data_IF_300639967141
#
_entry.id   IF_300639967141
#
_cell.length_a   1.000
_cell.length_b   1.000
_cell.length_c   1.000
_cell.angle_alpha   90.00
_cell.angle_beta   90.00
_cell.angle_gamma   90.00
#
_symmetry.space_group_name_H-M   'P 1'
#
loop_
_entity.id
_entity.type
_entity.pdbx_description
1 polymer ?
#
# COMPACT_ATOMS: atom_id res chain seq x y z
N UNK A 1 -26.64 11.60 0.48
CA UNK A 1 -26.10 11.51 -1.21
C UNK A 1 -24.90 13.01 -1.59
N UNK A 2 -24.75 13.94 -0.58
CA UNK A 2 -24.18 15.02 -1.29
C UNK A 2 -22.71 14.73 -0.92
N UNK A 3 -22.41 13.75 0.11
CA UNK A 3 -21.18 14.03 1.09
C UNK A 3 -19.71 13.39 0.53
N UNK A 4 -20.67 12.15 -0.22
CA UNK A 4 -19.25 11.24 -1.21
C UNK A 4 -18.78 11.71 -1.96
N UNK A 5 -19.01 13.39 -3.04
CA UNK A 5 -18.32 13.84 -3.99
C UNK A 5 -17.03 14.31 -3.32
N UNK A 6 -17.11 14.96 -1.66
CA UNK A 6 -16.08 15.91 -1.75
C UNK A 6 -14.86 15.40 -1.44
N UNK A 7 -15.00 13.98 -0.93
CA UNK A 7 -13.11 12.88 -1.08
C UNK A 7 -12.97 12.57 -2.42
N UNK A 8 -13.69 12.25 -3.50
CA UNK A 8 -13.02 12.16 -4.63
C UNK A 8 -12.18 13.31 -4.88
N UNK A 9 -12.13 14.30 -4.66
CA UNK A 9 -11.70 15.76 -4.96
C UNK A 9 -10.24 15.44 -3.97
N UNK A 10 -10.20 14.98 -2.76
CA UNK A 10 -9.01 15.45 -2.03
C UNK A 10 -8.31 14.27 -2.45
N UNK A 11 -8.23 13.24 -3.41
CA UNK A 11 -7.72 11.98 -3.79
C UNK A 11 -7.19 12.77 -5.05
N UNK A 12 -7.57 13.81 -5.80
CA UNK A 12 -7.16 14.54 -7.33
C UNK A 12 -6.45 15.63 -6.76
N UNK A 13 -6.45 16.51 -5.43
CA UNK A 13 -5.73 17.33 -5.24
C UNK A 13 -4.03 17.27 -4.84
N UNK A 14 -3.59 15.54 -4.43
CA UNK A 14 -2.43 15.46 -3.84
C UNK A 14 -1.41 15.11 -4.94
N UNK A 15 -1.94 15.00 -5.82
CA UNK A 15 -1.40 14.92 -7.29
C UNK A 15 -0.61 16.09 -7.97
N UNK A 16 -1.28 17.27 -7.42
CA UNK A 16 -0.98 18.82 -8.23
C UNK A 16 0.36 19.19 -7.76
N UNK A 17 1.33 18.98 -6.40
CA UNK A 17 1.85 19.71 -6.30
C UNK A 17 3.13 19.26 -6.09
N UNK A 18 3.80 19.41 -7.37
CA UNK A 18 5.14 19.57 -7.43
C UNK A 18 6.08 19.71 -8.96
N UNK A 19 5.61 21.08 -9.28
CA UNK A 19 5.82 21.51 -10.51
C UNK A 19 6.18 22.95 -9.83
N UNK A 20 7.20 23.04 -9.67
CA UNK A 20 7.75 24.45 -9.66
C UNK A 20 8.94 24.10 -8.82
N UNK A 21 10.35 25.14 -9.95
CA UNK A 21 11.53 25.23 -9.24
C UNK A 21 12.86 24.07 -10.01
N UNK A 22 12.95 24.35 -11.29
CA UNK A 22 13.96 24.22 -11.75
C UNK A 22 15.07 26.08 -12.39
N UNK A 23 15.47 26.77 -11.77
CA UNK A 23 16.80 27.67 -12.38
C UNK A 23 17.76 27.35 -12.61
N UNK A 24 18.47 27.35 -13.51
CA UNK A 24 19.54 27.51 -14.32
C UNK A 24 21.20 27.73 -13.30
N UNK A 25 22.00 27.16 -13.23
CA UNK A 25 23.16 27.98 -12.82
C UNK A 25 24.00 28.21 -14.09
N UNK A 26 24.56 29.07 -13.78
CA UNK A 26 25.58 29.24 -15.21
C UNK A 26 26.93 28.50 -15.95
N UNK A 27 26.69 28.38 -16.76
CA UNK A 27 28.05 27.66 -17.60
C UNK A 27 29.59 27.71 -16.85
N UNK A 28 30.05 26.90 -16.18
CA UNK A 28 31.99 26.83 -15.96
C UNK A 28 32.52 25.55 -16.61
N UNK A 29 33.31 25.99 -17.65
CA UNK A 29 34.09 25.22 -18.69
C UNK A 29 34.75 24.62 -17.54
N UNK A 30 35.65 23.83 -17.48
CA UNK A 30 36.52 22.57 -17.38
C UNK A 30 36.61 21.39 -17.56
N UNK A 31 37.21 20.58 -18.39
CA UNK A 31 38.44 19.78 -18.24
C UNK A 31 38.13 18.59 -18.86
N UNK A 32 38.48 17.49 -20.06
CA UNK A 32 38.29 16.29 -20.93
C UNK A 32 38.52 15.47 -20.74
N UNK A 33 38.99 15.13 -19.12
CA UNK A 33 39.11 13.58 -18.43
C UNK A 33 37.95 12.66 -17.65
N UNK A 34 36.94 13.53 -18.09
CA UNK A 34 35.74 13.24 -16.31
C UNK A 34 34.47 13.01 -17.64
N UNK A 35 34.54 12.83 -18.77
CA UNK A 35 33.53 12.64 -19.55
C UNK A 35 32.90 10.97 -19.94
N UNK A 36 33.92 10.21 -19.63
CA UNK A 36 33.19 8.50 -19.43
C UNK A 36 32.45 8.18 -17.83
N UNK A 37 32.85 8.98 -17.02
CA UNK A 37 31.78 8.73 -15.80
C UNK A 37 30.37 9.43 -15.84
N UNK A 38 30.47 10.51 -16.35
CA UNK A 38 29.14 11.33 -16.33
C UNK A 38 28.08 11.10 -17.66
N UNK A 39 28.54 10.37 -18.83
CA UNK A 39 27.86 8.98 -19.49
C UNK A 39 27.24 8.14 -18.93
N UNK A 40 28.14 7.63 -18.25
CA UNK A 40 27.39 6.44 -17.12
C UNK A 40 26.20 6.92 -15.98
N UNK A 41 25.88 7.98 -15.51
CA UNK A 41 25.52 8.60 -14.87
C UNK A 41 24.06 8.79 -15.05
N UNK A 42 24.16 9.79 -16.27
CA UNK A 42 22.91 10.32 -17.16
C UNK A 42 22.21 9.51 -17.89
N UNK A 43 22.69 8.01 -18.29
CA UNK A 43 21.90 6.94 -18.57
C UNK A 43 20.95 6.51 -17.64
N UNK A 44 21.60 6.29 -16.61
CA UNK A 44 20.93 5.70 -14.87
C UNK A 44 19.62 6.77 -14.92
N UNK A 45 19.65 7.83 -15.24
CA UNK A 45 19.13 9.50 -14.73
C UNK A 45 17.61 9.43 -16.32
N UNK A 46 18.34 8.81 -17.27
CA UNK A 46 17.20 9.17 -18.67
C UNK A 46 16.03 7.64 -17.96
N UNK A 47 16.92 6.82 -17.76
CA UNK A 47 15.99 5.63 -17.14
C UNK A 47 14.65 5.47 -16.79
N UNK A 48 14.96 6.36 -15.67
CA UNK A 48 13.85 6.67 -14.91
C UNK A 48 12.80 7.93 -15.15
N UNK A 49 12.95 8.22 -16.54
CA UNK A 49 12.32 9.59 -17.00
C UNK A 49 11.66 9.19 -17.47
N UNK A 50 11.39 7.61 -18.45
CA UNK A 50 10.23 7.64 -19.03
C UNK A 50 9.09 6.63 -18.88
N UNK A 51 8.87 5.99 -17.84
CA UNK A 51 8.00 5.23 -17.12
C UNK A 51 6.68 5.94 -17.30
N UNK A 52 5.60 5.62 -18.26
CA UNK A 52 4.68 5.72 -17.88
C UNK A 52 4.00 6.05 -16.85
N UNK A 53 3.40 7.34 -16.60
CA UNK A 53 2.48 7.45 -14.96
C UNK A 53 1.42 6.13 -14.76
N UNK A 54 1.31 5.78 -15.81
CA UNK A 54 0.42 3.84 -15.62
C UNK A 54 1.34 3.20 -14.94
N UNK A 55 2.39 2.87 -15.40
CA UNK A 55 3.65 1.93 -14.59
C UNK A 55 4.01 2.66 -13.49
N UNK A 56 3.93 3.66 -12.83
CA UNK A 56 4.19 4.43 -11.72
C UNK A 56 3.22 3.77 -10.79
N UNK A 57 1.73 3.97 -10.98
CA UNK A 57 0.49 3.75 -10.13
C UNK A 57 0.21 2.45 -10.68
N UNK A 58 0.68 1.68 -11.51
CA UNK A 58 0.52 0.06 -11.34
C UNK A 58 1.33 -0.74 -10.12
N UNK A 59 2.55 0.18 -10.04
CA UNK A 59 3.51 -0.18 -8.70
C UNK A 59 4.02 -1.81 -9.02
N UNK A 60 4.88 -2.40 -8.02
CA UNK A 60 5.37 -3.35 -8.12
C UNK A 60 4.52 -4.12 -7.03
N UNK A 61 4.28 -5.65 -7.40
CA UNK A 61 3.98 -6.45 -6.40
C UNK A 61 4.67 -6.23 -5.02
N UNK A 62 3.57 -5.94 -3.80
CA UNK A 62 3.92 -6.02 -2.45
C UNK A 62 4.51 -6.93 -2.30
N UNK A 63 5.30 -7.32 -1.07
CA UNK A 63 6.08 -7.97 -0.33
C UNK A 63 5.20 -8.86 0.08
N UNK A 64 6.19 -10.37 0.33
CA UNK A 64 5.74 -11.39 0.83
C UNK A 64 5.63 -11.12 2.48
N UNK A 65 4.56 -11.57 3.23
CA UNK A 65 3.71 -11.23 4.29
C UNK A 65 2.99 -12.22 4.92
N UNK A 66 2.74 -12.17 6.72
CA UNK A 66 1.85 -12.37 6.68
C UNK A 66 0.87 -11.29 7.33
N UNK A 67 -0.60 -10.92 7.54
CA UNK A 67 -1.35 -10.22 7.90
C UNK A 67 -1.73 -10.88 9.36
N UNK A 68 -1.94 -9.96 10.11
CA UNK A 68 -2.26 -10.22 11.87
C UNK A 68 -2.78 -9.48 12.50
N UNK A 69 -4.45 -9.12 12.75
CA UNK A 69 -4.98 -8.45 13.86
C UNK A 69 -5.16 -6.98 12.85
N UNK A 70 -6.53 -6.70 12.71
CA UNK A 70 -7.09 -5.49 11.89
C UNK A 70 -8.04 -4.47 13.41
N UNK A 71 -8.00 -3.40 13.44
CA UNK A 71 -8.56 -2.41 13.75
C UNK A 71 -9.45 -1.48 12.93
N UNK A 72 -10.36 -1.23 12.56
CA UNK A 72 -10.89 -0.21 11.88
C UNK A 72 -11.25 1.33 12.86
N UNK A 73 -11.65 2.15 12.04
CA UNK A 73 -12.20 3.08 12.87
C UNK A 73 -12.73 3.98 11.83
N UNK A 74 -14.23 4.50 12.00
CA UNK A 74 -15.16 4.60 10.95
C UNK A 74 -15.60 6.10 10.88
N UNK A 75 -15.45 6.98 10.32
CA UNK A 75 -15.19 7.80 10.02
C UNK A 75 -16.28 8.81 10.62
N UNK A 76 -17.58 7.77 9.79
CA UNK A 76 -19.47 8.30 10.02
C UNK A 76 -19.61 8.51 11.20
N UNK A 77 -18.63 8.26 12.72
CA UNK A 77 -18.78 8.15 14.07
C UNK A 77 -19.74 6.66 14.23
N UNK A 78 -20.21 5.65 13.57
CA UNK A 78 -21.01 4.55 13.98
C UNK A 78 -19.78 3.32 14.76
N UNK A 79 -18.49 3.41 14.50
CA UNK A 79 -17.35 2.70 15.31
C UNK A 79 -17.72 2.50 16.26
N UNK A 80 -16.99 1.17 17.01
CA UNK A 80 -17.16 1.15 18.86
C UNK A 80 -16.61 2.06 19.79
N UNK A 81 -15.33 2.44 19.12
CA UNK A 81 -14.25 3.17 19.82
C UNK A 81 -14.63 4.49 19.50
N UNK A 82 -14.87 5.20 18.57
CA UNK A 82 -15.08 6.71 18.08
C UNK A 82 -16.53 7.01 18.08
N UNK A 83 -17.81 6.39 17.81
CA UNK A 83 -18.58 6.42 17.73
C UNK A 83 -20.01 6.17 18.57
N UNK A 84 -20.62 5.54 18.06
CA UNK A 84 -22.21 5.36 18.19
C UNK A 84 -22.11 3.68 18.74
N UNK A 85 -21.39 2.63 18.62
CA UNK A 85 -20.84 1.14 18.52
C UNK A 85 -22.13 0.82 18.02
N UNK A 86 -22.66 0.84 16.81
CA UNK A 86 -22.89 0.29 15.83
C UNK A 86 -22.25 -0.75 15.11
N UNK A 87 -20.80 -0.35 14.66
CA UNK A 87 -20.29 -1.25 14.12
C UNK A 87 -18.93 -1.70 14.67
N UNK A 88 -18.74 -2.67 14.68
CA UNK A 88 -17.50 -3.33 15.31
C UNK A 88 -15.54 -3.14 14.83
N UNK A 89 -14.72 -2.36 15.93
CA UNK A 89 -14.01 -1.85 15.34
C UNK A 89 -12.66 -2.79 15.43
N UNK A 90 -13.36 -4.13 16.23
CA UNK A 90 -11.77 -5.17 16.29
C UNK A 90 -12.08 -6.44 15.04
N UNK A 91 -11.28 -6.22 14.13
CA UNK A 91 -11.63 -7.01 12.63
C UNK A 91 -10.65 -8.37 12.93
N UNK A 92 -9.68 -9.01 13.95
CA UNK A 92 -9.05 -9.88 13.94
C UNK A 92 -8.91 -10.42 12.51
N UNK A 93 -7.87 -9.55 11.76
CA UNK A 93 -7.43 -10.07 10.60
C UNK A 93 -6.44 -11.51 10.78
N UNK A 94 -6.38 -12.39 10.13
CA UNK A 94 -5.68 -13.00 9.66
C UNK A 94 -5.05 -13.80 8.03
N UNK A 95 -4.12 -13.74 7.84
CA UNK A 95 -4.19 -13.46 6.56
C UNK A 95 -2.89 -13.63 5.56
N UNK A 96 -2.47 -14.08 4.49
CA UNK A 96 -1.06 -14.00 3.71
C UNK A 96 -1.45 -12.83 2.44
N UNK A 97 0.05 -12.27 2.49
CA UNK A 97 0.46 -11.69 1.71
C UNK A 97 1.75 -12.39 0.54
N UNK A 98 1.10 -12.75 -0.96
CA UNK A 98 2.47 -13.47 -1.05
C UNK A 98 2.48 -13.25 -3.28
N UNK A 99 3.34 -12.95 -3.33
CA UNK A 99 3.89 -12.68 -4.55
C UNK A 99 2.65 -11.35 -5.49
N UNK A 100 2.40 -10.92 -4.51
CA UNK A 100 1.48 -9.69 -4.65
C UNK A 100 0.07 -9.99 -4.92
N UNK A 101 -0.75 -11.02 -4.43
CA UNK A 101 -1.55 -11.61 -4.00
C UNK A 101 -1.87 -11.70 -2.53
N UNK A 102 -3.23 -11.21 -2.02
CA UNK A 102 -3.46 -11.03 -0.76
C UNK A 102 -4.64 -11.75 -0.73
N UNK A 103 -4.37 -12.77 0.64
CA UNK A 103 -6.31 -13.27 1.13
C UNK A 103 -5.73 -13.77 2.50
N UNK A 104 -7.41 -13.42 3.39
CA UNK A 104 -7.80 -14.15 4.54
C UNK A 104 -8.56 -14.03 4.81
N UNK A 105 -9.21 -14.02 5.99
CA UNK A 105 -10.18 -13.51 6.67
C UNK A 105 -10.39 -12.54 8.44
N UNK A 106 -10.91 -12.20 8.58
CA UNK A 106 -11.17 -11.46 9.73
C UNK A 106 -12.68 -11.27 10.13
N UNK A 107 -13.11 -10.24 11.39
CA UNK A 107 -14.84 -10.01 11.52
C UNK A 107 -15.03 -8.89 10.80
N UNK A 108 -15.86 -8.75 10.22
CA UNK A 108 -16.23 -7.42 9.86
C UNK A 108 -16.88 -6.47 10.54
N UNK A 109 -17.52 -5.69 10.28
CA UNK A 109 -18.30 -4.12 10.83
C UNK A 109 -19.83 -4.56 11.55
N UNK A 110 -19.87 -5.95 10.97
CA UNK A 110 -21.33 -6.75 11.53
C UNK A 110 -21.15 -7.51 12.60
N UNK A 111 -19.73 -7.98 13.26
CA UNK A 111 -19.53 -9.44 13.86
C UNK A 111 -19.08 -10.27 12.99
N UNK A 112 -19.71 -10.26 11.89
CA UNK A 112 -19.70 -11.64 11.05
C UNK A 112 -18.25 -12.25 10.39
N UNK A 113 -18.35 -13.08 10.39
CA UNK A 113 -16.62 -13.49 10.02
C UNK A 113 -16.89 -13.27 8.03
N UNK A 114 -15.81 -12.54 7.77
CA UNK A 114 -15.74 -11.96 6.49
C UNK A 114 -14.29 -12.53 5.85
N UNK A 115 -14.29 -12.69 4.13
CA UNK A 115 -12.93 -13.38 3.74
C UNK A 115 -12.36 -12.40 2.75
N UNK A 116 -11.76 -12.08 2.64
CA UNK A 116 -10.81 -11.26 1.30
C UNK A 116 -10.32 -12.47 0.39
N UNK A 117 -9.97 -12.06 -0.71
CA UNK A 117 -9.07 -12.46 -1.72
C UNK A 117 -8.49 -11.40 -2.58
N UNK A 118 -7.48 -11.35 -3.38
CA UNK A 118 -6.99 -9.84 -3.94
C UNK A 118 -5.62 -9.80 -4.56
N UNK A 119 -5.37 -8.54 -4.88
CA UNK A 119 -3.64 -7.99 -5.00
C UNK A 119 -3.70 -7.28 -4.09
N UNK A 120 -2.55 -6.63 -3.72
CA UNK A 120 -1.53 -6.08 -3.18
C UNK A 120 -0.72 -5.35 -3.88
N UNK A 121 -0.26 -3.93 -4.05
CA UNK A 121 0.61 -3.35 -4.91
C UNK A 121 1.45 -2.34 -3.97
N UNK A 122 3.05 -2.36 -4.32
CA UNK A 122 3.45 -0.96 -4.12
C UNK A 122 3.99 0.28 -4.34
N UNK A 123 3.19 0.97 -4.68
CA UNK A 123 3.80 2.35 -5.49
C UNK A 123 5.05 2.88 -5.14
N UNK A 124 5.10 3.13 -3.68
CA UNK A 124 6.63 3.56 -3.63
C UNK A 124 7.04 2.89 -2.35
N UNK A 125 8.55 2.62 -1.53
CA UNK A 125 8.71 2.16 -0.94
C UNK A 125 10.08 3.33 -0.60
N UNK A 126 10.84 3.66 0.69
CA UNK A 126 11.85 4.13 0.51
C UNK A 126 12.68 3.31 2.07
N UNK A 127 13.61 3.30 1.99
CA UNK A 127 14.63 2.53 3.21
C UNK A 127 15.10 4.11 4.32
N UNK A 128 14.25 4.32 4.90
CA UNK A 128 14.81 5.07 6.23
C UNK A 128 16.55 4.72 6.81
N UNK A 129 16.28 3.46 7.10
CA UNK A 129 17.54 3.25 7.64
C UNK A 129 17.51 1.49 6.90
N UNK A 130 18.76 1.34 7.49
CA UNK A 130 18.91 -0.25 7.30
C UNK A 130 18.20 -1.44 7.60
N UNK A 131 17.37 -1.16 8.85
CA UNK A 131 16.46 -2.09 9.34
C UNK A 131 14.74 -1.55 9.43
N UNK A 132 14.41 -0.14 9.45
CA UNK A 132 12.74 0.83 8.83
C UNK A 132 13.35 1.58 7.50
N UNK A 133 12.11 0.99 7.11
CA UNK A 133 11.07 0.99 5.65
C UNK A 133 9.97 1.91 5.77
N UNK A 134 9.35 2.32 4.67
CA UNK A 134 8.35 2.81 4.34
C UNK A 134 7.51 2.35 3.27
N UNK A 135 6.34 2.47 3.29
CA UNK A 135 5.69 2.05 1.82
C UNK A 135 4.81 2.21 1.57
N UNK A 136 4.10 3.02 0.54
CA UNK A 136 2.77 3.31 -0.04
C UNK A 136 2.44 2.35 -1.16
N UNK A 137 0.88 1.83 -0.96
CA UNK A 137 0.65 0.89 -2.02
C UNK A 137 -0.91 0.90 -1.93
N UNK A 138 -1.35 0.33 -2.55
CA UNK A 138 -2.55 -0.19 -2.70
C UNK A 138 -3.50 -1.43 -2.51
N UNK A 139 -4.13 -2.30 -2.15
CA UNK A 139 -4.62 -3.63 -2.30
C UNK A 139 -6.32 -3.30 -2.56
N UNK A 140 -6.60 -4.36 -3.76
CA UNK A 140 -8.14 -4.19 -4.50
C UNK A 140 -8.25 -5.65 -4.72
N UNK A 141 -9.56 -5.96 -4.32
CA UNK A 141 -10.03 -7.35 -4.56
C UNK A 141 -11.79 -7.45 -4.54
N UNK A 142 -11.61 -9.00 -4.03
CA UNK A 142 -13.08 -9.49 -3.88
C UNK A 142 -13.31 -9.68 -2.27
N UNK A 143 -14.44 -9.58 -1.39
CA UNK A 143 -14.73 -9.55 -0.43
C UNK A 143 -15.89 -10.54 0.18
N UNK A 144 -16.23 -11.39 0.51
CA UNK A 144 -16.56 -12.58 0.88
C UNK A 144 -17.76 -12.26 2.30
N UNK A 145 -18.90 -12.39 2.29
CA UNK A 145 -19.46 -12.56 3.88
C UNK A 145 -19.94 -11.51 4.07
N UNK A 146 -19.62 -10.23 3.62
CA UNK A 146 -20.68 -8.91 3.99
C UNK A 146 -22.05 -9.35 3.12
N UNK A 147 -22.95 -9.03 4.43
CA UNK A 147 -24.43 -8.80 3.36
C UNK A 147 -24.57 -7.59 2.86
N UNK A 148 -25.82 -7.34 2.93
CA UNK A 148 -26.75 -6.11 1.88
C UNK A 148 -26.22 -5.00 1.89
N UNK A 149 -24.91 -4.83 3.38
CA UNK A 149 -24.29 -3.53 3.66
C UNK A 149 -23.46 -2.93 2.54
N UNK A 150 -22.99 -3.92 1.59
CA UNK A 150 -21.78 -3.43 0.71
C UNK A 150 -23.09 -3.29 -0.68
N UNK A 151 -22.15 -3.00 -1.75
CA UNK A 151 -22.94 -3.27 -3.36
C UNK A 151 -21.83 -4.72 -3.67
N UNK A 152 -23.11 -5.44 -3.63
CA UNK A 152 -22.63 -7.19 -3.81
C UNK A 152 -23.59 -7.83 -4.80
N UNK A 153 -23.09 -8.49 -5.59
CA UNK A 153 -23.59 -9.56 -5.93
C UNK A 153 -23.35 -10.93 -5.83
N UNK A 154 -24.45 -11.53 -5.57
CA UNK A 154 -24.22 -13.56 -4.98
C UNK A 154 -23.45 -13.27 -3.83
N UNK A 155 -23.55 -12.36 -2.69
CA UNK A 155 -22.87 -12.34 -1.31
C UNK A 155 -21.37 -11.79 -2.16
N UNK A 156 -21.03 -11.18 -3.31
CA UNK A 156 -19.55 -10.88 -2.98
C UNK A 156 -19.63 -9.29 -3.40
N UNK A 157 -18.86 -8.72 -2.83
CA UNK A 157 -18.19 -7.79 -2.75
C UNK A 157 -16.72 -7.28 -3.09
N UNK A 158 -16.60 -6.39 -3.97
CA UNK A 158 -15.52 -5.50 -4.25
C UNK A 158 -14.84 -4.65 -2.95
N UNK A 159 -13.51 -4.91 -2.82
CA UNK A 159 -12.85 -3.37 -2.19
C UNK A 159 -11.62 -3.43 -2.84
N UNK A 160 -11.39 -1.83 -2.71
CA UNK A 160 -9.95 -0.58 -2.78
C UNK A 160 -9.73 -0.37 -2.16
N UNK A 161 -8.33 -0.02 -1.63
CA UNK A 161 -7.78 0.94 -0.27
C UNK A 161 -6.13 1.22 -0.48
N UNK A 162 -6.31 2.37 -0.24
CA UNK A 162 -4.99 2.57 -0.40
C UNK A 162 -3.90 2.07 0.94
N UNK A 163 -3.10 2.09 1.34
CA UNK A 163 -1.87 1.69 2.32
C UNK A 163 -0.94 2.93 2.52
N UNK A 164 -0.52 2.68 4.13
CA UNK A 164 0.82 3.61 4.49
C UNK A 164 1.46 2.52 5.47
N UNK A 165 2.41 1.96 4.71
CA UNK A 165 2.96 0.83 5.53
C UNK A 165 4.62 1.09 6.32
N UNK A 166 4.67 1.28 7.65
CA UNK A 166 6.08 1.25 8.36
C UNK A 166 6.53 -0.01 8.55
N UNK A 167 8.00 -0.72 8.39
CA UNK A 167 8.20 -1.63 9.13
C UNK A 167 9.89 -1.48 9.85
N UNK A 168 9.60 -2.25 10.62
CA UNK A 168 11.13 -2.57 11.42
C UNK A 168 11.56 -3.86 11.55
N UNK A 169 12.73 -4.00 10.44
CA UNK A 169 13.17 -5.43 10.22
C UNK A 169 12.29 -6.11 9.40
N UNK A 170 11.38 -7.35 10.33
CA UNK A 170 10.22 -7.92 9.70
C UNK A 170 8.97 -7.51 10.39
N UNK A 171 8.68 -7.13 11.42
CA UNK A 171 7.39 -6.50 12.09
C UNK A 171 7.33 -4.88 11.17
N UNK A 172 5.89 -5.30 10.97
CA UNK A 172 5.13 -3.78 10.40
C UNK A 172 3.58 -3.48 10.59
N UNK A 173 3.20 -2.39 10.40
CA UNK A 173 2.53 -1.58 10.73
C UNK A 173 1.67 -1.07 9.13
N UNK A 174 0.59 -1.54 9.04
CA UNK A 174 -0.17 -1.32 7.89
C UNK A 174 -1.24 -0.23 8.34
N UNK A 175 -0.98 1.00 7.57
CA UNK A 175 -2.54 1.98 8.39
C UNK A 175 -2.97 2.14 6.68
N UNK A 176 -3.75 1.36 6.74
CA UNK A 176 -4.97 1.69 5.68
C UNK A 176 -6.46 2.14 5.37
N UNK A 177 -6.60 3.15 4.20
CA UNK A 177 -7.36 3.69 4.06
C UNK A 177 -8.64 3.61 3.02
N UNK A 178 -9.48 2.89 3.16
CA UNK A 178 -10.96 2.53 2.27
C UNK A 178 -11.87 3.92 1.87
N UNK A 179 -11.96 4.06 0.47
CA UNK A 179 -12.98 5.31 0.06
C UNK A 179 -14.83 5.06 0.93
N UNK A 180 -14.66 4.45 1.74
CA UNK A 180 -15.89 4.06 2.49
C UNK A 180 -15.62 4.89 3.89
N UNK A 181 -14.34 5.97 4.05
CA UNK A 181 -14.63 6.58 4.87
C UNK A 181 -14.22 5.90 6.37
N UNK A 182 -13.22 4.37 6.05
CA UNK A 182 -12.74 3.79 6.99
C UNK A 182 -11.09 3.26 7.17
N UNK A 183 -10.94 3.82 7.95
CA UNK A 183 -9.82 3.82 8.38
C UNK A 183 -9.02 2.41 8.65
N UNK A 184 -8.36 1.85 8.24
CA UNK A 184 -7.75 0.36 9.58
C UNK A 184 -5.93 0.47 9.52
N UNK A 185 -5.91 -0.27 10.52
CA UNK A 185 -4.49 -0.53 11.50
C UNK A 185 -4.11 -2.23 11.45
N UNK A 186 -3.33 -2.64 10.75
CA UNK A 186 -3.25 -3.96 11.17
C UNK A 186 -1.53 -4.17 10.97
N UNK A 187 -1.10 -5.46 11.70
CA UNK A 187 0.24 -6.06 11.79
C UNK A 187 0.68 -6.98 10.53
N UNK A 188 1.79 -6.27 10.27
CA UNK A 188 2.57 -7.36 8.98
C UNK A 188 3.85 -8.53 9.90
N UNK A 189 4.17 -9.40 9.57
CA UNK A 189 5.65 -9.94 9.53
C UNK A 189 6.24 -10.11 7.88
N UNK A 190 7.30 -9.28 8.13
CA UNK A 190 7.62 -9.71 6.32
C UNK A 190 8.03 -10.91 6.48
N UNK A 191 7.96 -11.93 5.01
CA UNK A 191 8.42 -13.00 5.10
C UNK A 191 9.75 -12.93 3.59
N UNK A 192 9.70 -12.59 2.74
CA UNK A 192 10.66 -12.32 1.92
C UNK A 192 12.26 -12.96 1.49
N UNK A 193 12.25 -12.72 3.12
CA UNK A 193 13.54 -13.86 2.62
C UNK A 193 13.74 -14.74 3.33
N UNK A 194 12.43 -15.48 3.86
CA UNK A 194 12.79 -16.96 4.12
C UNK A 194 12.93 -17.77 3.05
N UNK A 195 12.18 -17.67 1.64
CA UNK A 195 12.66 -18.77 0.66
C UNK A 195 14.51 -18.42 0.41
N UNK A 196 14.97 -16.91 0.27
CA UNK A 196 16.10 -17.30 -0.73
C UNK A 196 17.10 -17.44 0.46
N UNK A 197 16.80 -17.89 1.38
CA UNK A 197 18.28 -18.56 2.12
C UNK A 197 17.84 -19.97 2.36
N UNK A 198 16.77 -20.29 1.82
CA UNK A 198 16.73 -21.92 1.60
C UNK A 198 17.77 -22.56 0.52
N UNK A 199 17.63 -21.61 -0.94
CA UNK A 199 18.37 -22.04 -2.08
C UNK A 199 19.75 -21.77 -1.62
N UNK A 200 20.75 -21.17 -0.99
CA UNK A 200 21.42 -20.76 -0.90
C UNK A 200 22.49 -21.37 -0.12
N UNK A 201 21.65 -22.95 0.16
CA UNK A 201 22.51 -24.02 0.52
C UNK A 201 23.69 -24.42 -0.03
N UNK A 202 24.63 -24.48 -0.35
CA UNK A 202 25.61 -25.53 -1.31
C UNK A 202 25.03 -27.27 -0.93
N UNK A 203 24.39 -27.44 -1.82
CA UNK A 203 24.71 -29.07 -1.39
C UNK A 203 26.37 -29.45 -0.71
N UNK A 204 26.43 -30.02 0.06
CA UNK A 204 27.59 -30.30 0.48
C UNK A 204 27.58 -32.32 0.14
#
# INVERSE_FOLDING_TARGET
>A
MKESILLIYLFAGICLVNTAYCQDPPAQQTDHQNSHKIIQKEETTKENTDKSLWEKIKGKKARDALLLGMWSIHADGTGEYFGDGRNNDQNHLAGIQYYGLTAGTFINSKDDRAYHAGLAREVYSHNYSKNTRFDIGYKFGLLFGYGDDLINVAGISVFAGAYFGISWKRAGLDIGLIPAGIITASFRIDIDNLGAKRLARPVR
#
